data_IF_149682375680
#
_entry.id   IF_149682375680
#
_cell.length_a   1.000
_cell.length_b   1.000
_cell.length_c   1.000
_cell.angle_alpha   90.00
_cell.angle_beta   90.00
_cell.angle_gamma   90.00
#
_symmetry.space_group_name_H-M   'P 1'
#
loop_
_entity.id
_entity.type
_entity.pdbx_description
1 polymer ?
#
# COMPACT_ATOMS: atom_id res chain seq x y z
N UNK A 1 5.25 18.22 24.46
CA UNK A 1 6.69 18.67 24.02
C UNK A 1 7.01 17.04 24.16
N UNK A 2 7.25 16.00 22.66
CA UNK A 2 8.09 14.87 22.48
C UNK A 2 9.61 15.39 22.38
N UNK A 3 10.18 15.11 23.03
CA UNK A 3 11.73 15.30 22.33
C UNK A 3 12.01 14.05 21.72
N UNK A 4 11.97 14.44 20.35
CA UNK A 4 12.35 13.04 19.59
C UNK A 4 14.36 12.89 19.50
N UNK A 5 14.27 11.63 20.52
CA UNK A 5 15.68 11.45 20.78
C UNK A 5 16.41 10.64 19.95
N UNK A 6 17.14 11.29 19.11
CA UNK A 6 18.19 10.73 17.69
C UNK A 6 19.02 10.02 18.38
N UNK A 7 19.49 8.53 18.39
CA UNK A 7 20.16 7.63 18.87
C UNK A 7 21.05 7.32 17.26
N UNK A 8 22.42 8.21 17.07
CA UNK A 8 22.76 7.61 15.62
C UNK A 8 23.39 5.98 16.44
N UNK A 9 23.56 4.75 15.45
CA UNK A 9 23.84 3.57 15.81
C UNK A 9 24.43 3.38 14.52
N UNK A 10 26.41 3.03 14.79
CA UNK A 10 26.66 1.87 13.89
C UNK A 10 26.60 0.75 13.59
N UNK A 11 26.55 -0.25 12.53
CA UNK A 11 26.00 -1.24 12.16
C UNK A 11 27.07 -1.78 11.00
N UNK A 12 27.63 -3.08 11.62
CA UNK A 12 28.55 -3.44 10.52
C UNK A 12 27.87 -4.60 10.29
N UNK A 13 28.22 -5.44 8.89
CA UNK A 13 27.67 -6.66 8.71
C UNK A 13 29.40 -6.76 7.42
N UNK A 14 29.31 -8.12 8.02
CA UNK A 14 30.62 -8.72 6.94
C UNK A 14 29.60 -10.00 6.29
N UNK A 15 30.28 -9.84 4.67
CA UNK A 15 29.59 -11.19 4.11
C UNK A 15 30.32 -11.55 3.41
N UNK A 16 29.94 -12.99 2.74
CA UNK A 16 30.66 -13.37 1.65
C UNK A 16 30.00 -13.14 0.35
N UNK A 17 30.16 -13.07 -0.62
CA UNK A 17 29.57 -12.80 -2.13
C UNK A 17 29.93 -14.09 -2.48
N UNK A 18 29.69 -15.13 -2.64
CA UNK A 18 29.83 -16.07 -3.99
C UNK A 18 28.91 -16.37 -5.13
N UNK A 19 28.24 -15.02 -5.61
CA UNK A 19 27.15 -14.94 -6.86
C UNK A 19 28.20 -13.73 -7.61
N UNK A 20 29.05 -13.04 -7.61
CA UNK A 20 29.34 -11.77 -8.11
C UNK A 20 28.71 -10.63 -7.94
N UNK A 21 27.24 -10.96 -7.24
CA UNK A 21 26.20 -9.55 -7.53
C UNK A 21 25.96 -9.59 -5.87
N UNK A 22 25.91 -8.64 -5.20
CA UNK A 22 25.00 -7.87 -3.66
C UNK A 22 24.20 -6.86 -4.05
N UNK A 23 23.38 -6.85 -3.54
CA UNK A 23 22.29 -6.21 -3.21
C UNK A 23 22.72 -5.93 -1.32
N UNK A 24 22.68 -4.49 -0.95
CA UNK A 24 22.47 -3.95 0.24
C UNK A 24 21.39 -2.82 0.47
N UNK A 25 21.14 -2.81 1.56
CA UNK A 25 19.37 -2.11 1.59
C UNK A 25 19.56 -2.39 3.37
N UNK A 26 18.32 -1.27 3.54
CA UNK A 26 17.72 -1.46 4.72
C UNK A 26 16.28 -1.85 4.55
N UNK A 27 15.84 -2.92 5.69
CA UNK A 27 14.13 -3.28 5.91
C UNK A 27 13.85 -2.73 6.56
N UNK A 28 12.59 -2.09 6.86
CA UNK A 28 12.31 -1.92 8.35
C UNK A 28 10.98 -2.60 8.00
N UNK A 29 10.96 -3.88 9.29
CA UNK A 29 10.23 -4.40 9.66
C UNK A 29 8.95 -3.62 10.81
N UNK A 30 7.81 -4.37 10.74
CA UNK A 30 6.96 -3.32 11.61
C UNK A 30 7.54 -1.73 12.20
N UNK A 31 7.92 -1.01 10.97
CA UNK A 31 7.89 0.35 12.11
C UNK A 31 6.95 1.03 12.41
N UNK A 32 7.22 1.76 13.40
CA UNK A 32 5.78 2.53 13.83
C UNK A 32 6.41 3.81 13.80
N UNK A 33 7.69 3.85 12.87
CA UNK A 33 8.11 5.43 13.02
C UNK A 33 8.03 6.11 11.46
N UNK A 34 8.00 7.79 11.51
CA UNK A 34 7.51 8.16 10.61
C UNK A 34 9.08 8.57 9.48
N UNK A 35 9.90 7.87 9.95
CA UNK A 35 11.30 8.11 8.93
C UNK A 35 12.30 7.44 9.19
N UNK A 36 13.59 6.95 8.72
CA UNK A 36 14.98 6.13 9.23
C UNK A 36 15.44 7.18 8.42
N UNK A 37 16.54 8.03 9.08
CA UNK A 37 17.65 8.49 7.96
C UNK A 37 18.81 7.38 8.08
N UNK A 38 19.55 6.74 7.21
CA UNK A 38 20.82 6.16 6.88
C UNK A 38 21.68 6.99 6.28
N UNK A 39 23.35 7.28 6.54
CA UNK A 39 24.07 7.89 5.82
C UNK A 39 25.63 7.31 6.20
N UNK A 40 26.90 7.59 5.70
CA UNK A 40 28.02 7.47 5.49
C UNK A 40 27.96 6.09 5.26
N UNK A 41 27.39 5.31 4.13
CA UNK A 41 27.15 3.89 4.05
C UNK A 41 28.71 3.47 3.23
N UNK A 42 29.49 2.40 3.27
CA UNK A 42 30.95 2.21 3.12
C UNK A 42 30.73 0.93 2.83
N UNK A 43 30.99 0.47 1.65
CA UNK A 43 31.53 -1.10 1.00
C UNK A 43 32.99 -1.35 0.68
N UNK A 44 33.71 -1.89 1.67
CA UNK A 44 34.94 -2.37 1.60
C UNK A 44 35.36 -4.11 1.26
N UNK A 45 36.41 -4.01 0.82
CA UNK A 45 36.72 -5.46 0.24
C UNK A 45 37.86 -6.11 1.41
N UNK A 46 37.41 -6.81 2.35
CA UNK A 46 37.74 -7.49 3.48
C UNK A 46 39.01 -8.40 3.13
N UNK A 47 39.03 -9.25 2.27
CA UNK A 47 39.83 -10.38 1.63
C UNK A 47 39.47 -10.88 0.70
N UNK A 48 40.23 -11.61 -0.15
CA UNK A 48 40.02 -12.45 -1.39
C UNK A 48 39.08 -14.22 -0.85
N UNK A 49 38.27 -14.49 -1.31
CA UNK A 49 37.52 -15.95 -1.09
C UNK A 49 38.09 -17.02 -1.40
N UNK A 50 38.44 -17.34 -0.35
CA UNK A 50 39.40 -18.81 -0.48
C UNK A 50 38.17 -19.84 -0.58
N UNK A 51 38.90 -21.00 -0.85
CA UNK A 51 37.96 -22.71 -1.16
C UNK A 51 37.20 -23.13 0.30
N UNK A 52 38.15 -22.64 1.41
CA UNK A 52 38.00 -23.38 3.02
C UNK A 52 36.72 -21.93 3.23
N UNK A 53 36.61 -20.69 2.88
CA UNK A 53 35.22 -19.59 2.67
C UNK A 53 34.05 -19.87 2.05
N UNK A 54 34.49 -20.50 0.89
CA UNK A 54 33.02 -20.90 -0.11
C UNK A 54 32.52 -22.07 1.00
N UNK A 55 33.52 -23.13 1.09
CA UNK A 55 32.90 -24.44 1.88
C UNK A 55 32.24 -24.01 2.94
N UNK A 56 32.74 -23.01 3.82
CA UNK A 56 31.89 -22.62 5.24
C UNK A 56 30.68 -21.95 5.13
N UNK A 57 30.72 -21.27 3.77
CA UNK A 57 29.34 -20.26 3.80
C UNK A 57 28.45 -20.89 3.01
N UNK A 58 28.58 -21.86 2.34
CA UNK A 58 27.63 -23.23 1.95
C UNK A 58 27.25 -23.86 2.73
N UNK A 59 27.67 -24.70 3.83
CA UNK A 59 27.53 -25.11 5.20
C UNK A 59 26.80 -24.68 6.35
N UNK A 60 26.48 -23.26 6.42
CA UNK A 60 26.11 -22.42 7.24
C UNK A 60 24.68 -21.93 6.46
N UNK A 61 25.00 -22.00 5.06
CA UNK A 61 23.00 -22.23 4.43
C UNK A 61 22.52 -23.16 4.57
N UNK A 62 23.33 -24.33 4.24
CA UNK A 62 22.32 -25.64 4.51
C UNK A 62 22.17 -26.19 5.61
N UNK A 63 22.77 -25.46 6.79
CA UNK A 63 22.48 -25.94 8.13
C UNK A 63 20.93 -24.98 8.62
N UNK A 64 21.14 -23.80 7.82
CA UNK A 64 19.94 -22.88 8.18
C UNK A 64 19.08 -23.17 7.53
N UNK A 65 18.76 -23.61 6.09
CA UNK A 65 17.76 -24.52 5.29
C UNK A 65 17.66 -25.88 6.30
N UNK A 66 18.13 -26.79 6.41
CA UNK A 66 17.78 -27.58 7.79
C UNK A 66 16.99 -27.52 8.91
N UNK A 67 17.79 -26.48 9.65
CA UNK A 67 16.56 -25.96 10.98
C UNK A 67 15.42 -25.17 10.44
N UNK A 68 15.06 -24.91 8.78
CA UNK A 68 14.14 -24.45 8.46
C UNK A 68 13.20 -25.75 7.98
N UNK A 69 13.02 -26.65 7.88
CA UNK A 69 12.70 -27.78 7.15
C UNK A 69 11.94 -28.76 8.36
N UNK A 70 12.16 -27.96 9.99
CA UNK A 70 11.38 -28.69 10.99
C UNK A 70 10.28 -27.86 11.32
N UNK A 71 10.44 -27.05 10.80
CA UNK A 71 9.27 -25.94 10.44
C UNK A 71 8.05 -26.61 9.32
N UNK A 72 6.32 -25.93 9.81
CA UNK A 72 5.50 -25.98 8.83
C UNK A 72 5.94 -25.05 8.36
N UNK A 73 5.40 -25.45 6.18
CA UNK A 73 5.70 -24.49 5.34
C UNK A 73 4.86 -25.27 4.33
N UNK A 74 4.59 -25.07 3.76
CA UNK A 74 3.64 -25.66 1.89
C UNK A 74 4.86 -26.14 1.66
N UNK A 75 4.00 -27.63 1.41
CA UNK A 75 4.84 -28.53 0.36
C UNK A 75 5.61 -28.49 -0.70
N UNK A 76 5.29 -27.59 -1.39
CA UNK A 76 6.27 -26.82 -2.67
C UNK A 76 7.48 -26.29 -2.06
N UNK A 77 7.37 -25.42 -1.30
CA UNK A 77 8.56 -24.52 -0.76
C UNK A 77 9.51 -25.83 0.25
N UNK A 78 8.70 -26.65 0.84
CA UNK A 78 9.64 -27.75 1.54
C UNK A 78 10.29 -28.79 0.47
N UNK A 79 9.54 -29.18 -0.92
CA UNK A 79 10.63 -29.72 -1.84
C UNK A 79 11.41 -28.87 -2.47
N UNK A 80 11.37 -27.74 -2.49
CA UNK A 80 11.82 -26.70 -3.59
C UNK A 80 13.01 -26.24 -2.24
N UNK A 81 13.04 -25.93 -0.94
CA UNK A 81 14.47 -26.37 -0.21
C UNK A 81 14.77 -27.59 -0.09
N UNK A 82 14.36 -28.41 0.02
CA UNK A 82 15.34 -29.95 0.26
C UNK A 82 15.86 -30.51 -1.29
N UNK A 83 15.33 -29.70 -1.89
CA UNK A 83 16.15 -30.02 -3.59
C UNK A 83 17.32 -28.60 -3.39
N UNK A 84 17.15 -27.35 -2.79
CA UNK A 84 17.96 -26.85 -3.13
C UNK A 84 19.34 -26.98 -2.10
N UNK A 85 19.01 -28.02 -0.55
CA UNK A 85 20.11 -28.32 0.34
C UNK A 85 20.87 -29.43 -0.58
N UNK A 86 20.03 -30.52 -1.13
CA UNK A 86 20.75 -31.43 -1.62
C UNK A 86 22.19 -30.93 -2.99
N UNK A 87 21.65 -30.52 -3.83
CA UNK A 87 22.39 -29.21 -4.03
C UNK A 87 23.66 -28.64 -4.02
N UNK A 88 23.30 -28.05 -3.17
CA UNK A 88 24.43 -27.28 -2.41
C UNK A 88 24.94 -27.70 -1.62
N UNK A 89 24.78 -29.43 -1.11
CA UNK A 89 25.79 -30.65 -0.20
C UNK A 89 26.98 -31.09 -1.18
N UNK A 90 26.52 -30.69 -2.27
CA UNK A 90 27.28 -31.49 -3.51
C UNK A 90 28.61 -30.31 -4.08
N UNK A 91 28.49 -29.29 -3.02
CA UNK A 91 29.96 -28.24 -3.27
C UNK A 91 30.67 -28.93 -2.85
N UNK A 92 32.06 -28.46 -3.81
CA UNK A 92 33.34 -28.79 -3.03
C UNK A 92 34.62 -27.62 -3.51
N UNK A 93 35.92 -27.84 -2.65
CA UNK A 93 36.57 -27.22 -2.92
C UNK A 93 37.26 -27.45 -4.84
N UNK A 94 36.69 -28.42 -5.19
CA UNK A 94 36.89 -28.17 -6.96
C UNK A 94 35.75 -27.44 -7.55
N UNK A 95 34.59 -27.27 -7.13
CA UNK A 95 33.39 -26.91 -7.74
C UNK A 95 33.62 -25.72 -8.56
N UNK A 96 33.12 -24.92 -9.64
CA UNK A 96 33.56 -24.21 -10.37
C UNK A 96 32.84 -22.84 -9.98
N UNK A 97 33.18 -21.69 -10.28
CA UNK A 97 32.54 -20.57 -9.93
C UNK A 97 31.40 -20.04 -9.86
N UNK A 98 30.69 -21.00 -11.33
CA UNK A 98 29.48 -21.03 -11.55
C UNK A 98 28.36 -22.16 -11.01
N UNK A 99 29.08 -22.97 -10.73
CA UNK A 99 28.29 -24.13 -10.21
C UNK A 99 27.81 -23.81 -9.00
N UNK A 100 29.21 -23.20 -7.49
CA UNK A 100 29.18 -22.25 -6.51
C UNK A 100 28.02 -21.35 -6.50
N UNK A 101 28.02 -20.27 -7.42
CA UNK A 101 27.19 -19.24 -7.29
C UNK A 101 25.79 -19.80 -7.89
N UNK A 102 25.34 -20.83 -8.99
CA UNK A 102 24.24 -21.13 -8.80
C UNK A 102 23.24 -21.89 -7.81
N UNK A 103 24.63 -22.54 -6.98
CA UNK A 103 24.10 -23.58 -5.80
C UNK A 103 23.78 -22.41 -4.48
N UNK A 104 24.24 -21.48 -4.64
CA UNK A 104 24.21 -20.41 -3.05
C UNK A 104 22.97 -19.45 -3.50
N UNK A 105 22.66 -19.20 -4.63
CA UNK A 105 21.35 -18.52 -5.49
C UNK A 105 20.16 -19.27 -4.98
N UNK A 106 20.56 -20.78 -5.38
CA UNK A 106 19.69 -21.31 -5.38
C UNK A 106 18.84 -22.00 -3.71
N UNK A 107 19.66 -21.78 -3.20
CA UNK A 107 19.50 -21.89 -1.87
C UNK A 107 19.22 -20.95 -1.23
N UNK A 108 19.64 -19.67 -1.07
CA UNK A 108 18.88 -18.36 -0.35
C UNK A 108 17.75 -18.09 -1.36
N UNK A 109 17.00 -18.42 -2.47
CA UNK A 109 16.10 -18.22 -2.95
C UNK A 109 15.08 -19.01 -1.95
N UNK A 110 15.34 -20.27 -2.18
CA UNK A 110 14.69 -21.45 -0.91
C UNK A 110 14.37 -20.93 0.40
N UNK A 111 15.66 -20.82 0.91
CA UNK A 111 15.10 -20.11 2.24
C UNK A 111 14.36 -19.18 2.28
N UNK A 112 14.44 -18.02 1.90
CA UNK A 112 13.55 -16.82 1.66
C UNK A 112 12.24 -17.26 1.15
N UNK A 113 11.52 -18.06 0.26
CA UNK A 113 10.71 -18.80 0.22
C UNK A 113 10.03 -19.05 1.70
N UNK A 114 10.58 -20.36 1.84
CA UNK A 114 10.38 -21.28 3.01
C UNK A 114 10.06 -20.01 4.27
N UNK A 115 11.21 -19.26 4.92
CA UNK A 115 10.53 -18.26 5.69
C UNK A 115 9.46 -17.23 5.48
N UNK A 116 9.45 -17.16 3.95
CA UNK A 116 7.93 -16.55 4.16
C UNK A 116 6.69 -17.61 4.31
N UNK A 117 6.48 -18.84 3.77
CA UNK A 117 5.53 -19.50 4.39
C UNK A 117 5.47 -19.89 5.83
N UNK A 118 6.78 -20.47 6.39
CA UNK A 118 7.11 -20.62 7.77
C UNK A 118 5.98 -18.91 8.64
N UNK A 119 6.43 -18.33 8.74
CA UNK A 119 5.42 -16.76 9.28
C UNK A 119 4.07 -16.75 8.68
N UNK A 120 3.75 -17.30 7.39
CA UNK A 120 2.43 -17.44 7.01
C UNK A 120 2.01 -18.58 8.34
N UNK A 121 2.19 -19.75 8.25
CA UNK A 121 1.67 -20.45 9.54
C UNK A 121 1.49 -19.99 10.45
N UNK A 122 3.15 -19.16 11.35
CA UNK A 122 3.00 -18.59 12.24
C UNK A 122 1.80 -17.45 12.81
N UNK A 123 1.77 -16.94 11.50
CA UNK A 123 0.32 -15.83 11.90
C UNK A 123 -1.02 -16.71 11.73
N UNK A 124 -1.09 -17.84 11.16
CA UNK A 124 -2.14 -18.70 11.49
C UNK A 124 -2.24 -19.35 13.04
N UNK A 125 -1.37 -19.83 13.62
CA UNK A 125 -1.03 -20.24 15.27
C UNK A 125 -1.78 -18.70 15.87
N UNK A 126 -0.88 -17.87 15.71
CA UNK A 126 -1.43 -16.56 16.71
C UNK A 126 -2.70 -16.13 16.69
N UNK A 127 -3.18 -16.69 15.38
CA UNK A 127 -4.90 -16.22 15.28
C UNK A 127 -5.88 -16.93 16.21
N UNK A 128 -5.44 -18.42 16.29
CA UNK A 128 -5.55 -19.69 16.70
C UNK A 128 -5.40 -19.12 18.36
N UNK A 129 -4.40 -18.90 18.61
CA UNK A 129 -3.96 -19.16 20.18
C UNK A 129 -4.64 -17.47 20.94
N UNK A 130 -4.90 -16.82 19.94
CA UNK A 130 -5.96 -15.46 20.33
C UNK A 130 -7.04 -16.12 20.20
N UNK A 131 -7.52 -16.86 19.36
CA UNK A 131 -9.22 -17.26 19.72
C UNK A 131 -9.51 -18.10 20.89
N UNK A 132 -8.46 -18.93 20.77
CA UNK A 132 -8.46 -19.95 22.23
C UNK A 132 -8.53 -18.98 23.85
N UNK A 133 -7.62 -18.45 23.81
CA UNK A 133 -7.54 -17.24 25.02
C UNK A 133 -8.20 -16.36 25.51
N UNK A 134 -9.63 -16.41 24.48
CA UNK A 134 -11.15 -15.34 24.25
C UNK A 134 -12.04 -16.32 24.55
N UNK A 135 -11.99 -17.52 24.33
CA UNK A 135 -12.93 -18.34 24.07
C UNK A 135 -13.88 -18.86 25.41
N UNK A 136 -14.96 -18.62 25.78
CA UNK A 136 -15.25 -19.45 27.21
C UNK A 136 -16.69 -20.15 26.42
N UNK A 137 -17.12 -21.24 27.35
CA UNK A 137 -18.11 -22.20 26.95
C UNK A 137 -19.21 -21.67 27.32
N UNK A 138 -19.58 -20.87 28.71
CA UNK A 138 -20.07 -20.97 28.97
C UNK A 138 -20.99 -19.45 28.60
N UNK A 139 -20.28 -18.88 27.23
CA UNK A 139 -20.44 -17.48 26.40
C UNK A 139 -21.91 -17.96 25.43
N UNK A 140 -22.38 -16.80 24.85
CA UNK A 140 -23.00 -16.95 23.42
C UNK A 140 -22.55 -17.63 22.60
N UNK A 141 -22.83 -17.51 21.42
CA UNK A 141 -21.81 -18.46 20.30
C UNK A 141 -20.90 -19.21 20.64
N UNK A 142 -20.14 -19.45 22.14
CA UNK A 142 -18.99 -20.55 21.86
C UNK A 142 -18.69 -21.47 21.16
N UNK A 143 -19.69 -22.11 20.54
CA UNK A 143 -20.36 -23.21 19.59
C UNK A 143 -19.75 -22.54 18.72
N UNK A 144 -19.80 -21.79 18.12
CA UNK A 144 -19.42 -21.17 16.34
C UNK A 144 -17.95 -20.82 16.37
N UNK A 145 -17.51 -20.25 17.17
CA UNK A 145 -15.84 -19.86 17.63
C UNK A 145 -15.13 -21.29 17.86
N UNK A 146 -16.42 -22.35 18.69
CA UNK A 146 -14.70 -23.20 18.69
C UNK A 146 -14.90 -23.98 17.31
N UNK A 147 -15.94 -24.11 16.40
CA UNK A 147 -16.14 -24.66 15.11
C UNK A 147 -14.65 -24.33 14.11
N UNK A 148 -15.01 -22.96 14.14
CA UNK A 148 -13.92 -21.84 13.46
C UNK A 148 -12.47 -22.46 14.05
N UNK A 149 -12.16 -22.13 15.46
CA UNK A 149 -11.30 -22.47 15.65
C UNK A 149 -10.51 -24.05 15.50
N UNK A 150 -11.63 -25.11 15.59
CA UNK A 150 -11.00 -26.46 15.02
C UNK A 150 -10.65 -26.50 13.44
N UNK A 151 -11.22 -25.71 12.86
CA UNK A 151 -11.35 -25.52 10.92
C UNK A 151 -9.71 -25.41 11.25
N UNK A 152 -9.47 -24.06 11.73
CA UNK A 152 -8.03 -23.70 11.69
C UNK A 152 -6.63 -24.98 12.21
N UNK A 153 -7.08 -25.17 13.53
CA UNK A 153 -6.56 -26.18 14.02
C UNK A 153 -6.13 -27.22 12.90
N UNK A 154 -7.18 -28.03 12.26
CA UNK A 154 -7.02 -28.74 10.93
C UNK A 154 -6.25 -28.55 10.00
N UNK A 155 -6.27 -26.89 9.68
CA UNK A 155 -5.67 -26.59 8.31
C UNK A 155 -4.31 -26.23 8.67
N UNK A 156 -3.72 -25.74 10.22
CA UNK A 156 -2.55 -26.10 10.58
C UNK A 156 -1.50 -27.33 10.17
N UNK A 157 -2.81 -28.46 10.28
CA UNK A 157 -1.71 -29.52 10.18
C UNK A 157 -1.80 -30.22 8.41
N UNK A 158 -2.49 -29.43 8.17
CA UNK A 158 -2.60 -29.70 6.36
C UNK A 158 -1.22 -29.29 5.64
N UNK A 159 -0.23 -30.02 5.04
CA UNK A 159 0.93 -29.48 4.06
C UNK A 159 0.61 -29.32 2.92
N UNK A 160 -0.50 -29.53 2.26
CA UNK A 160 -1.15 -29.03 0.90
C UNK A 160 -2.09 -27.82 1.29
N UNK A 161 -1.81 -27.21 2.48
CA UNK A 161 -2.67 -26.17 2.13
C UNK A 161 -1.79 -24.56 1.50
N UNK A 162 -2.45 -24.07 0.89
CA UNK A 162 -2.64 -23.19 -0.40
C UNK A 162 -2.02 -21.21 0.85
N UNK A 163 -0.98 -20.67 0.45
CA UNK A 163 -1.33 -19.11 0.82
C UNK A 163 -2.61 -18.32 1.20
N UNK A 164 -3.57 -18.76 0.07
CA UNK A 164 -5.05 -18.06 -0.02
C UNK A 164 -5.83 -18.64 0.66
N UNK A 165 -6.07 -20.19 1.20
CA UNK A 165 -6.40 -20.89 2.05
C UNK A 165 -6.07 -20.37 3.87
N UNK A 166 -4.79 -20.34 4.07
CA UNK A 166 -4.28 -19.64 5.56
C UNK A 166 -4.85 -18.50 5.58
N UNK A 167 -4.65 -17.43 4.60
CA UNK A 167 -5.40 -16.34 4.82
C UNK A 167 -6.86 -16.26 4.86
N UNK A 168 -7.62 -16.94 3.99
CA UNK A 168 -9.06 -16.69 3.87
C UNK A 168 -9.45 -17.25 5.62
N UNK A 169 -8.43 -18.54 6.28
CA UNK A 169 -8.80 -19.24 7.47
C UNK A 169 -8.75 -18.10 8.73
N UNK A 170 -7.32 -17.26 8.70
CA UNK A 170 -7.17 -16.05 9.56
C UNK A 170 -8.01 -15.44 9.70
N UNK A 171 -8.89 -15.12 8.16
CA UNK A 171 -10.20 -13.95 8.60
C UNK A 171 -10.84 -14.66 8.64
N UNK A 172 -11.52 -15.91 8.23
CA UNK A 172 -12.69 -16.02 9.17
C UNK A 172 -12.62 -16.57 10.54
N UNK A 173 -11.63 -16.96 10.73
CA UNK A 173 -11.33 -16.99 12.65
C UNK A 173 -11.43 -15.62 13.25
N UNK A 174 -10.50 -14.76 12.83
CA UNK A 174 -10.98 -12.95 13.13
C UNK A 174 -12.13 -13.03 13.23
N UNK A 175 -12.72 -13.06 12.12
CA UNK A 175 -14.70 -12.88 12.28
C UNK A 175 -15.55 -13.60 13.46
N UNK A 176 -15.17 -14.97 13.48
CA UNK A 176 -15.67 -15.76 14.33
C UNK A 176 -15.77 -15.38 15.56
N UNK A 177 -14.48 -14.58 15.91
CA UNK A 177 -14.21 -14.18 17.36
C UNK A 177 -14.33 -13.25 17.47
N UNK A 178 -14.67 -12.03 16.62
CA UNK A 178 -15.33 -10.63 16.84
C UNK A 178 -16.93 -10.89 17.11
N UNK A 179 -17.69 -11.68 16.10
CA UNK A 179 -18.58 -12.49 16.36
C UNK A 179 -19.08 -12.61 17.36
N UNK A 180 -18.01 -13.48 18.07
CA UNK A 180 -18.23 -14.22 19.82
C UNK A 180 -18.22 -12.79 20.80
N UNK A 181 -17.56 -12.31 20.56
CA UNK A 181 -16.85 -10.77 21.66
C UNK A 181 -18.28 -9.85 21.48
N UNK A 182 -18.93 -9.81 20.08
CA UNK A 182 -20.09 -9.17 20.34
C UNK A 182 -21.09 -9.74 20.84
N UNK A 183 -21.36 -10.76 20.55
CA UNK A 183 -22.68 -11.39 21.45
C UNK A 183 -22.31 -11.58 22.52
N UNK A 184 -21.27 -11.38 22.75
CA UNK A 184 -20.87 -11.03 24.36
C UNK A 184 -20.28 -9.53 25.11
N UNK A 185 -20.78 -8.38 24.23
CA UNK A 185 -20.96 -6.81 24.40
C UNK A 185 -21.38 -6.83 25.94
N UNK A 186 -20.75 -5.71 26.60
CA UNK A 186 -21.35 -5.30 27.96
C UNK A 186 -20.85 -3.80 27.74
N UNK A 187 -22.21 -3.08 28.33
CA UNK A 187 -21.98 -1.21 28.56
C UNK A 187 -20.62 -0.73 29.21
N UNK A 188 -19.96 -0.50 28.47
CA UNK A 188 -18.88 0.41 28.82
C UNK A 188 -18.90 1.13 29.67
N UNK A 189 -17.60 1.74 30.75
CA UNK A 189 -17.92 2.53 31.57
C UNK A 189 -17.29 4.13 30.77
N UNK A 190 -17.90 5.19 31.35
CA UNK A 190 -17.25 6.70 30.80
C UNK A 190 -18.38 6.85 29.55
N UNK A 191 -17.82 8.25 29.07
CA UNK A 191 -18.62 8.56 27.59
C UNK A 191 -18.94 8.11 26.56
N UNK A 192 -20.16 7.58 26.09
CA UNK A 192 -20.61 6.43 24.97
C UNK A 192 -20.62 6.66 23.39
N UNK A 193 -19.25 6.34 23.06
CA UNK A 193 -18.63 6.29 21.77
C UNK A 193 -19.88 6.75 20.73
N UNK A 194 -19.52 8.28 19.97
CA UNK A 194 -20.10 8.59 18.98
C UNK A 194 -19.56 8.84 17.44
N UNK A 195 -19.94 8.32 16.31
CA UNK A 195 -18.98 8.42 15.29
C UNK A 195 -20.27 9.25 14.06
N UNK A 196 -19.63 9.93 13.32
CA UNK A 196 -20.21 10.42 12.08
C UNK A 196 -19.85 10.32 11.16
N UNK A 197 -20.36 10.64 10.13
CA UNK A 197 -19.65 10.97 8.70
C UNK A 197 -19.17 12.62 8.44
N UNK A 198 -17.87 13.04 8.32
CA UNK A 198 -17.85 14.49 8.10
C UNK A 198 -18.07 15.18 6.19
N UNK A 199 -19.44 15.80 6.51
CA UNK A 199 -20.29 16.13 5.60
C UNK A 199 -21.26 15.20 4.59
N UNK A 200 -20.83 13.64 5.24
CA UNK A 200 -21.49 13.00 4.48
C UNK A 200 -20.81 12.93 2.75
N UNK A 201 -20.14 13.39 2.72
CA UNK A 201 -19.21 12.90 1.16
C UNK A 201 -18.26 11.68 1.44
N UNK A 202 -17.79 10.92 0.35
CA UNK A 202 -16.89 10.13 -0.10
C UNK A 202 -16.26 10.10 -0.92
N UNK A 203 -15.18 10.54 -1.05
CA UNK A 203 -14.10 10.68 -2.29
C UNK A 203 -14.36 9.54 -3.06
N UNK A 204 -14.57 8.76 -4.46
CA UNK A 204 -15.41 7.75 -4.55
C UNK A 204 -13.97 7.54 -5.65
N UNK A 205 -13.44 6.70 -5.95
CA UNK A 205 -12.87 6.20 -6.99
C UNK A 205 -12.99 4.73 -7.88
N UNK A 206 -12.84 3.94 -8.59
CA UNK A 206 -13.08 2.95 -9.65
C UNK A 206 -13.33 1.52 -8.46
N UNK A 207 -11.92 1.54 -8.07
CA UNK A 207 -11.90 0.16 -6.97
C UNK A 207 -11.74 0.62 -5.58
N UNK A 208 -11.70 1.99 -5.07
CA UNK A 208 -11.05 2.54 -3.51
C UNK A 208 -12.22 3.77 -3.32
N UNK A 209 -12.18 4.19 -2.18
CA UNK A 209 -12.67 5.16 -2.06
C UNK A 209 -11.67 5.62 0.00
N UNK A 210 -12.07 7.16 -0.27
CA UNK A 210 -11.87 7.74 1.13
C UNK A 210 -13.11 8.00 1.66
N UNK A 211 -12.79 8.06 2.99
CA UNK A 211 -13.96 8.18 3.91
C UNK A 211 -13.46 9.02 4.98
N UNK A 212 -13.81 10.14 4.79
CA UNK A 212 -13.85 10.82 6.55
C UNK A 212 -14.86 10.63 8.03
N UNK A 213 -14.28 10.37 9.01
CA UNK A 213 -14.85 10.08 10.20
C UNK A 213 -14.87 11.00 11.22
N UNK A 214 -15.99 11.49 12.06
CA UNK A 214 -15.64 12.34 13.57
C UNK A 214 -15.92 11.47 14.41
N UNK A 215 -15.32 11.29 15.63
CA UNK A 215 -15.23 10.03 16.64
C UNK A 215 -15.48 11.15 18.11
N UNK A 216 -16.34 10.49 18.51
CA UNK A 216 -16.12 11.27 20.65
C UNK A 216 -16.05 9.86 21.39
N UNK A 217 -16.07 10.10 22.69
CA UNK A 217 -16.44 8.99 23.32
C UNK A 217 -14.90 8.65 24.19
N UNK A 218 -15.26 7.70 24.91
CA UNK A 218 -13.82 7.02 25.72
C UNK A 218 -13.83 5.93 25.56
N UNK A 219 -12.78 4.83 26.01
CA UNK A 219 -12.47 3.35 25.84
C UNK A 219 -12.76 3.31 24.45
N UNK A 220 -12.33 3.73 23.64
CA UNK A 220 -12.34 3.42 22.03
C UNK A 220 -11.38 2.36 21.56
N UNK A 221 -11.70 1.01 21.52
CA UNK A 221 -10.99 -0.38 20.92
C UNK A 221 -10.43 0.33 19.61
N UNK A 222 -11.68 0.16 18.74
CA UNK A 222 -11.80 0.54 17.12
C UNK A 222 -12.26 1.55 16.66
N UNK A 223 -12.36 2.19 15.66
CA UNK A 223 -13.11 3.36 14.60
C UNK A 223 -12.56 2.85 13.06
N UNK A 224 -13.77 2.99 12.78
CA UNK A 224 -13.58 2.95 11.01
C UNK A 224 -14.65 3.42 9.79
N UNK A 225 -15.17 2.40 9.14
CA UNK A 225 -16.19 2.36 8.32
C UNK A 225 -16.53 0.41 7.76
N UNK A 226 -17.44 0.41 7.86
CA UNK A 226 -18.06 -0.84 7.01
C UNK A 226 -18.96 -0.44 5.73
N UNK A 227 -18.78 -1.39 5.27
CA UNK A 227 -19.05 -1.46 3.50
C UNK A 227 -19.72 -2.90 3.23
N UNK A 228 -20.55 -2.27 2.37
CA UNK A 228 -21.62 -3.63 1.77
C UNK A 228 -22.25 -2.90 0.43
N UNK A 229 -22.74 -4.25 -0.29
CA UNK A 229 -23.84 -3.37 -1.59
C UNK A 229 -25.11 -4.06 -0.74
N UNK A 230 -25.38 -4.36 0.32
CA UNK A 230 -26.54 -4.40 1.17
C UNK A 230 -26.53 -3.19 2.34
N UNK A 231 -27.81 -2.64 2.36
CA UNK A 231 -28.20 -1.63 3.48
C UNK A 231 -27.52 -2.09 4.70
N UNK A 232 -27.14 -1.13 5.55
CA UNK A 232 -26.77 -1.29 6.98
C UNK A 232 -25.88 -1.84 7.47
N UNK A 233 -25.02 -2.00 6.38
CA UNK A 233 -23.40 -3.11 6.68
C UNK A 233 -22.94 -3.14 8.33
N UNK A 234 -22.57 -3.85 8.72
CA UNK A 234 -21.74 -4.01 10.12
C UNK A 234 -20.77 -4.30 10.42
N UNK A 235 -19.78 -3.89 11.48
CA UNK A 235 -18.23 -4.07 11.96
C UNK A 235 -18.28 -6.09 10.97
N UNK A 236 -19.05 -6.77 11.20
CA UNK A 236 -19.36 -8.29 10.51
C UNK A 236 -18.72 -8.23 8.92
N UNK A 237 -19.62 -7.09 8.32
CA UNK A 237 -19.05 -7.08 6.72
C UNK A 237 -17.86 -6.56 6.50
N UNK A 238 -17.26 -6.26 5.47
CA UNK A 238 -16.27 -5.38 5.13
C UNK A 238 -16.10 -4.05 6.01
N UNK A 239 -14.63 -4.11 6.32
CA UNK A 239 -14.22 -2.80 7.58
C UNK A 239 -12.93 -2.49 7.28
N UNK A 240 -12.87 -1.28 7.72
CA UNK A 240 -11.57 -0.94 7.95
C UNK A 240 -11.28 -0.72 9.39
N UNK A 241 -9.81 -1.10 9.52
CA UNK A 241 -9.37 -1.08 11.13
C UNK A 241 -8.33 0.06 11.50
N UNK A 242 -7.48 0.36 10.28
CA UNK A 242 -6.99 1.46 10.13
C UNK A 242 -7.07 3.04 10.00
N UNK A 243 -6.63 3.71 10.79
CA UNK A 243 -6.51 5.23 9.82
C UNK A 243 -5.40 5.11 8.44
N UNK A 244 -5.66 5.90 7.52
CA UNK A 244 -5.14 6.08 6.42
C UNK A 244 -4.24 7.70 6.90
N UNK A 245 -4.92 8.08 7.83
CA UNK A 245 -4.09 9.82 7.77
C UNK A 245 -3.73 9.95 9.35
N UNK A 246 -2.89 10.67 9.54
CA UNK A 246 -1.72 10.71 10.99
C UNK A 246 -2.81 11.19 11.64
N UNK A 247 -4.02 11.61 11.54
CA UNK A 247 -4.76 12.41 13.04
C UNK A 247 -5.86 11.15 12.90
N UNK A 248 -6.20 10.21 12.42
CA UNK A 248 -7.00 9.32 12.49
C UNK A 248 -8.39 9.77 12.09
N UNK A 249 -8.54 10.32 10.70
CA UNK A 249 -9.55 11.04 10.67
C UNK A 249 -10.17 10.01 8.84
N UNK A 250 -9.55 10.10 8.33
CA UNK A 250 -9.23 9.43 7.04
C UNK A 250 -8.80 8.20 7.00
N UNK A 251 -9.76 7.32 6.52
CA UNK A 251 -10.05 5.70 6.04
C UNK A 251 -10.05 5.41 4.63
N UNK A 252 -9.23 4.40 4.38
CA UNK A 252 -9.32 3.84 3.01
C UNK A 252 -10.06 2.75 2.49
N UNK A 253 -11.15 2.29 1.83
CA UNK A 253 -11.85 1.49 1.31
C UNK A 253 -11.18 1.07 0.07
N UNK A 254 -10.20 -0.24 -0.08
CA UNK A 254 -9.95 -0.81 -1.22
C UNK A 254 -11.31 -2.34 -1.59
N UNK A 255 -10.50 -2.59 -2.71
CA UNK A 255 -11.03 -3.83 -3.63
C UNK A 255 -12.36 -3.56 -3.35
N UNK A 256 -12.90 -2.37 -4.19
CA UNK A 256 -14.52 -2.01 -4.39
C UNK A 256 -14.64 -2.77 -6.11
N UNK A 257 -16.02 -3.15 -6.22
CA UNK A 257 -16.12 -3.35 -7.85
C UNK A 257 -16.58 -2.15 -8.41
N UNK A 258 -15.72 -1.32 -9.94
CA UNK A 258 -16.21 -0.81 -10.47
C UNK A 258 -17.78 -0.06 -11.12
N UNK A 259 -18.67 0.31 -10.89
CA UNK A 259 -19.53 0.63 -11.29
C UNK A 259 -20.90 0.03 -10.82
N UNK A 260 -20.52 -0.36 -9.13
CA UNK A 260 -21.28 -1.02 -8.43
C UNK A 260 -21.94 -0.22 -6.97
N UNK A 261 -22.67 -0.55 -6.44
CA UNK A 261 -23.49 0.82 -5.51
C UNK A 261 -23.20 0.13 -4.19
N UNK A 262 -22.49 0.64 -3.33
CA UNK A 262 -22.24 0.30 -2.08
C UNK A 262 -22.82 1.58 -0.99
N UNK A 263 -23.32 0.58 -0.02
CA UNK A 263 -23.35 1.32 1.38
C UNK A 263 -22.63 1.39 2.49
N UNK A 264 -21.92 2.84 2.64
CA UNK A 264 -21.27 3.07 3.90
C UNK A 264 -21.37 3.63 5.19
N UNK A 265 -21.14 2.85 6.04
CA UNK A 265 -21.20 3.01 7.56
C UNK A 265 -20.53 3.33 8.49
N UNK A 266 -20.12 4.41 9.36
CA UNK A 266 -18.92 4.32 9.94
C UNK A 266 -19.32 4.30 11.18
N UNK A 267 -18.48 3.11 11.74
CA UNK A 267 -18.43 2.84 12.90
C UNK A 267 -17.71 3.28 14.41
N UNK A 268 -17.92 2.69 15.68
CA UNK A 268 -17.31 3.05 16.25
C UNK A 268 -17.19 1.88 17.60
N UNK A 269 -16.27 1.18 18.01
CA UNK A 269 -16.41 0.56 19.06
C UNK A 269 -15.36 0.27 20.12
N UNK A 270 -16.21 -0.03 21.82
CA UNK A 270 -15.28 0.37 22.94
C UNK A 270 -14.56 -1.02 23.23
N UNK A 271 -13.72 -0.58 24.27
CA UNK A 271 -13.05 -2.05 24.39
C UNK A 271 -13.99 -3.24 25.56
N UNK A 272 -15.29 -2.89 25.40
CA UNK A 272 -16.09 -4.17 25.80
C UNK A 272 -17.28 -4.48 24.66
N UNK A 273 -16.65 -4.32 23.32
CA UNK A 273 -17.47 -4.80 21.80
C UNK A 273 -18.76 -4.06 21.86
N UNK A 274 -19.04 -3.28 22.67
CA UNK A 274 -20.68 -2.45 22.13
C UNK A 274 -19.62 -1.59 21.48
N UNK A 275 -20.87 -1.56 20.03
CA UNK A 275 -20.58 -1.03 19.14
C UNK A 275 -21.86 0.55 18.53
N UNK A 276 -21.21 1.80 18.36
CA UNK A 276 -21.89 2.84 17.92
C UNK A 276 -21.61 2.73 16.18
N UNK A 277 -22.91 2.95 15.78
CA UNK A 277 -22.94 3.28 14.24
C UNK A 277 -23.25 4.79 13.92
N UNK A 278 -22.65 5.07 13.06
CA UNK A 278 -23.40 6.71 12.42
C UNK A 278 -24.49 6.62 11.18
N UNK A 279 -24.39 7.52 10.50
CA UNK A 279 -25.80 7.17 9.32
C UNK A 279 -25.21 6.49 8.53
N UNK A 280 -25.65 6.00 7.13
CA UNK A 280 -25.37 4.94 6.30
C UNK A 280 -25.45 6.05 5.27
N UNK A 281 -24.43 6.25 4.32
CA UNK A 281 -24.27 6.60 3.06
C UNK A 281 -24.28 5.85 1.85
N UNK A 282 -25.07 6.24 0.64
CA UNK A 282 -25.23 5.46 -0.60
C UNK A 282 -24.11 5.36 -1.63
N UNK A 283 -23.23 5.41 -1.77
CA UNK A 283 -22.53 6.02 -3.38
C UNK A 283 -22.24 4.94 -4.52
N UNK A 284 -21.82 4.95 -5.67
CA UNK A 284 -21.83 4.41 -6.88
C UNK A 284 -19.92 4.51 -7.19
N UNK A 285 -19.44 3.31 -7.27
CA UNK A 285 -17.73 3.70 -7.79
C UNK A 285 -17.87 4.20 -9.06
N UNK A 286 -16.73 4.64 -9.74
CA UNK A 286 -16.77 4.99 -10.44
C UNK A 286 -16.62 3.87 -11.60
N UNK A 287 -16.92 4.14 -13.11
CA UNK A 287 -16.43 3.10 -14.13
C UNK A 287 -14.82 2.33 -13.45
N UNK A 288 -14.99 1.50 -14.42
CA UNK A 288 -13.84 0.77 -14.30
C UNK A 288 -12.68 1.97 -15.20
N UNK A 289 -11.43 1.89 -15.05
CA UNK A 289 -10.67 2.88 -15.60
C UNK A 289 -9.79 2.23 -16.98
N UNK A 290 -9.40 2.71 -17.56
CA UNK A 290 -8.80 1.97 -19.26
C UNK A 290 -7.73 2.98 -19.49
N UNK A 291 -6.70 3.13 -18.76
CA UNK A 291 -5.80 4.03 -19.01
C UNK A 291 -4.57 2.86 -19.62
N UNK A 292 -4.07 3.33 -20.21
CA UNK A 292 -2.94 2.43 -21.07
C UNK A 292 -1.58 3.19 -21.48
N UNK A 293 -0.52 1.89 -20.97
CA UNK A 293 0.97 2.49 -21.09
C UNK A 293 1.86 1.45 -22.38
N UNK A 294 2.95 2.57 -23.12
CA UNK A 294 4.24 2.04 -23.22
C UNK A 294 5.29 2.35 -23.16
N UNK A 295 6.46 1.93 -23.06
CA UNK A 295 7.87 2.30 -23.30
C UNK A 295 8.49 2.30 -24.58
N UNK A 296 9.36 3.38 -24.62
CA UNK A 296 9.87 3.70 -26.21
C UNK A 296 11.08 2.20 -26.14
N UNK A 297 10.27 1.24 -27.12
CA UNK A 297 11.10 0.02 -27.12
C UNK A 297 12.59 0.17 -27.55
N UNK A 298 13.21 1.14 -28.23
CA UNK A 298 14.81 1.22 -28.52
C UNK A 298 15.41 1.76 -27.58
N UNK A 299 15.05 1.86 -25.84
CA UNK A 299 15.69 2.25 -25.11
C UNK A 299 16.36 1.11 -24.03
N UNK A 300 17.43 1.34 -23.74
CA UNK A 300 18.37 0.49 -22.93
C UNK A 300 17.95 -0.03 -21.96
N UNK A 301 17.86 -1.27 -20.92
CA UNK A 301 17.06 -1.65 -20.15
C UNK A 301 18.44 -1.98 -19.31
N UNK A 302 18.73 -0.55 -18.06
CA UNK A 302 19.16 0.01 -17.40
C UNK A 302 18.29 -0.01 -16.04
N UNK A 303 19.28 0.58 -15.18
CA UNK A 303 18.59 1.15 -13.70
C UNK A 303 17.65 2.45 -13.63
N UNK A 304 17.86 3.25 -14.90
CA UNK A 304 17.25 4.55 -14.77
C UNK A 304 15.59 3.86 -15.78
N UNK A 305 16.05 3.23 -17.31
CA UNK A 305 14.78 2.84 -17.60
C UNK A 305 14.45 1.77 -16.43
N UNK A 306 14.24 0.71 -15.95
CA UNK A 306 13.83 0.48 -14.90
C UNK A 306 12.58 1.20 -13.76
N UNK A 307 13.56 2.20 -13.52
CA UNK A 307 12.81 2.68 -12.25
C UNK A 307 11.82 3.68 -13.10
N UNK A 308 12.08 4.44 -13.95
CA UNK A 308 10.93 5.19 -15.11
C UNK A 308 9.50 4.65 -15.41
N UNK A 309 10.27 2.77 -16.07
CA UNK A 309 9.12 1.85 -16.06
C UNK A 309 8.32 1.77 -15.21
N UNK A 310 8.76 1.20 -14.17
CA UNK A 310 7.89 1.05 -13.09
C UNK A 310 6.88 2.05 -12.45
N UNK A 311 7.35 3.44 -12.35
CA UNK A 311 6.68 4.54 -12.09
C UNK A 311 5.74 5.29 -13.12
N UNK A 312 5.97 4.59 -14.61
CA UNK A 312 4.71 5.01 -15.12
C UNK A 312 3.71 3.86 -15.00
N UNK A 313 4.31 2.57 -14.83
CA UNK A 313 3.30 1.26 -14.52
C UNK A 313 2.20 1.70 -13.19
N UNK A 314 2.73 1.88 -12.39
CA UNK A 314 2.16 2.22 -10.87
C UNK A 314 1.29 3.85 -10.92
N UNK A 315 1.66 4.44 -12.08
CA UNK A 315 1.06 5.70 -12.46
C UNK A 315 -0.68 5.09 -12.87
N UNK A 316 -0.51 4.10 -14.11
CA UNK A 316 -1.65 4.00 -14.86
C UNK A 316 -2.22 3.05 -13.96
N UNK A 317 -1.63 2.60 -12.56
CA UNK A 317 -2.69 1.54 -11.62
C UNK A 317 -3.06 2.18 -11.08
N UNK A 318 -2.91 3.53 -10.39
CA UNK A 318 -3.69 4.74 -9.73
C UNK A 318 -4.45 5.15 -10.76
N UNK A 319 -4.57 5.46 -11.92
CA UNK A 319 -5.14 6.14 -12.98
C UNK A 319 -6.24 5.14 -12.92
N UNK A 320 -6.14 4.13 -12.94
CA UNK A 320 -7.43 2.64 -13.18
C UNK A 320 -8.29 2.52 -11.87
N UNK A 321 -7.38 2.56 -10.85
CA UNK A 321 -7.95 2.35 -9.41
C UNK A 321 -9.15 3.51 -8.96
N UNK A 322 -8.47 5.12 -9.58
CA UNK A 322 -8.86 5.90 -8.72
C UNK A 322 -9.90 6.70 -9.89
N UNK A 323 -9.65 6.36 -11.14
CA UNK A 323 -10.68 7.03 -12.07
C UNK A 323 -11.50 6.07 -13.11
N UNK A 324 -12.38 6.69 -13.61
CA UNK A 324 -13.37 6.09 -14.67
C UNK A 324 -12.42 6.55 -16.64
N UNK A 325 -11.39 7.40 -15.98
CA UNK A 325 -10.81 7.73 -17.59
C UNK A 325 -10.95 6.38 -18.28
N UNK A 326 -10.93 6.47 -19.51
CA UNK A 326 -10.68 5.51 -20.90
C UNK A 326 -10.11 6.33 -21.82
N UNK A 327 -9.66 5.39 -22.77
CA UNK A 327 -8.77 5.83 -23.71
C UNK A 327 -6.95 6.56 -24.02
N UNK A 328 -7.14 6.92 -22.70
CA UNK A 328 -5.48 7.48 -22.25
C UNK A 328 -4.89 6.49 -22.52
N UNK A 329 -3.61 7.02 -23.37
CA UNK A 329 -2.48 6.08 -23.20
C UNK A 329 -1.00 7.11 -23.09
N UNK A 330 -0.62 6.63 -22.34
CA UNK A 330 0.78 7.22 -22.07
C UNK A 330 2.08 6.34 -22.44
N UNK A 331 2.87 7.18 -23.45
CA UNK A 331 3.95 6.76 -24.32
C UNK A 331 4.86 7.38 -23.18
N UNK A 332 6.25 6.79 -22.49
CA UNK A 332 6.76 7.26 -21.86
C UNK A 332 8.26 6.76 -22.27
N UNK A 333 8.93 7.98 -22.55
CA UNK A 333 10.64 8.01 -23.23
C UNK A 333 11.67 8.32 -22.05
N UNK A 334 12.59 7.91 -22.40
CA UNK A 334 13.75 8.18 -21.16
C UNK A 334 14.95 8.98 -21.95
N UNK A 335 15.35 10.12 -21.60
CA UNK A 335 16.23 10.82 -22.48
C UNK A 335 16.82 12.13 -21.91
N UNK A 336 17.49 12.69 -22.75
CA UNK A 336 18.28 14.09 -22.04
C UNK A 336 17.50 15.24 -22.94
N UNK A 337 16.17 15.33 -23.07
CA UNK A 337 15.65 16.36 -23.82
C UNK A 337 14.87 17.31 -22.56
N UNK A 338 15.16 16.79 -21.29
CA UNK A 338 14.58 17.27 -20.35
C UNK A 338 15.24 17.28 -19.08
N UNK A 339 15.57 17.92 -18.28
CA UNK A 339 16.16 17.76 -17.18
C UNK A 339 15.71 17.20 -16.05
N UNK A 340 14.15 17.27 -16.17
CA UNK A 340 13.14 16.85 -15.30
C UNK A 340 12.25 15.76 -16.22
N UNK A 341 11.00 15.88 -16.00
CA UNK A 341 10.33 15.03 -17.27
C UNK A 341 9.17 16.07 -17.53
N UNK A 342 8.70 15.70 -18.76
CA UNK A 342 7.17 16.85 -19.38
C UNK A 342 6.45 15.52 -19.64
N UNK A 343 5.10 16.07 -19.89
CA UNK A 343 3.92 15.38 -20.48
C UNK A 343 3.21 15.95 -21.54
N UNK A 344 3.25 15.86 -22.72
CA UNK A 344 2.13 16.55 -23.77
C UNK A 344 0.68 16.17 -23.27
N UNK A 345 -0.28 16.98 -23.83
CA UNK A 345 -1.82 17.11 -23.83
C UNK A 345 -1.57 15.11 -24.85
N UNK A 346 -2.80 14.27 -24.37
CA UNK A 346 -2.37 12.96 -25.24
C UNK A 346 -1.98 12.03 -24.56
N UNK A 347 -0.56 12.84 -23.93
CA UNK A 347 0.09 11.42 -23.43
C UNK A 347 1.88 10.82 -23.88
N UNK A 348 2.29 12.17 -24.80
CA UNK A 348 3.61 11.71 -24.74
C UNK A 348 4.67 12.56 -24.00
N UNK A 349 5.46 10.85 -22.82
CA UNK A 349 5.71 11.78 -21.77
C UNK A 349 7.24 11.48 -21.99
N UNK A 350 8.17 12.33 -21.61
CA UNK A 350 9.51 12.35 -21.62
C UNK A 350 10.26 12.09 -19.75
N UNK A 351 10.91 11.47 -19.53
CA UNK A 351 11.62 11.50 -18.21
C UNK A 351 12.93 11.80 -18.46
N UNK A 352 14.03 12.71 -18.26
CA UNK A 352 15.26 12.83 -18.27
C UNK A 352 16.36 12.19 -16.60
N UNK A 353 17.15 12.14 -17.40
CA UNK A 353 18.41 11.82 -17.04
C UNK A 353 19.04 11.71 -14.90
N UNK A 354 18.20 12.60 -14.76
CA UNK A 354 18.32 13.04 -13.04
C UNK A 354 16.83 12.18 -12.61
N UNK A 355 17.85 10.92 -11.88
CA UNK A 355 17.29 10.24 -10.87
C UNK A 355 16.46 10.53 -9.78
N UNK A 356 16.11 11.98 -9.18
CA UNK A 356 15.97 12.31 -8.45
C UNK A 356 13.63 12.28 -9.36
N UNK A 357 14.07 12.53 -9.97
CA UNK A 357 12.41 12.92 -10.99
C UNK A 357 12.00 11.28 -11.94
N UNK A 358 13.01 10.31 -11.60
CA UNK A 358 12.51 9.16 -12.20
C UNK A 358 11.57 8.13 -10.98
N UNK A 359 10.54 8.70 -10.75
CA UNK A 359 9.67 7.57 -9.58
C UNK A 359 8.29 8.63 -9.88
N UNK A 360 7.19 7.95 -9.01
CA UNK A 360 5.74 8.19 -9.35
C UNK A 360 5.37 9.46 -9.36
N UNK A 361 6.08 9.99 -7.90
CA UNK A 361 5.89 11.70 -7.88
C UNK A 361 5.58 12.41 -9.18
N UNK A 362 6.76 12.54 -9.31
CA UNK A 362 7.02 12.74 -11.07
C UNK A 362 5.70 12.30 -11.85
N UNK A 363 5.90 11.26 -12.38
CA UNK A 363 5.29 10.51 -13.29
C UNK A 363 3.64 11.03 -13.23
N UNK A 364 3.14 11.15 -11.91
CA UNK A 364 1.98 11.41 -11.97
C UNK A 364 1.21 12.82 -12.14
N UNK A 365 2.12 13.78 -11.57
CA UNK A 365 2.15 15.38 -11.75
C UNK A 365 2.20 15.38 -13.74
N UNK A 366 3.47 14.90 -14.14
CA UNK A 366 3.24 14.93 -15.74
C UNK A 366 2.34 14.32 -16.18
N UNK A 367 1.58 13.33 -16.15
CA UNK A 367 0.57 12.82 -16.56
C UNK A 367 -0.67 13.57 -16.31
N UNK A 368 -0.69 13.99 -15.19
CA UNK A 368 -1.92 15.27 -15.13
C UNK A 368 -1.88 16.44 -15.91
N UNK A 369 -0.69 16.70 -16.91
CA UNK A 369 -0.34 17.71 -18.03
C UNK A 369 -1.00 16.62 -19.34
N UNK A 370 -0.66 15.39 -19.55
CA UNK A 370 -1.22 14.21 -20.03
C UNK A 370 -2.51 14.01 -20.97
N UNK A 371 -3.02 14.22 -19.21
CA UNK A 371 -4.45 14.56 -19.59
C UNK A 371 -5.17 15.65 -19.15
N UNK A 372 -4.88 16.67 -19.26
CA UNK A 372 -4.98 17.78 -19.78
C UNK A 372 -4.78 19.70 -18.61
N UNK A 373 -4.27 19.25 -17.40
CA UNK A 373 -3.84 20.51 -16.89
C UNK A 373 -2.80 20.92 -17.35
N UNK A 374 -3.57 22.43 -17.66
CA UNK A 374 -2.17 23.02 -17.87
C UNK A 374 -2.19 22.81 -19.93
N UNK A 375 -2.46 21.38 -20.16
CA UNK A 375 -2.28 21.55 -21.68
C UNK A 375 -3.42 21.46 -22.50
N UNK A 376 -4.69 20.89 -21.86
CA UNK A 376 -6.08 21.42 -22.68
C UNK A 376 -6.53 23.03 -22.49
N UNK A 377 -6.90 23.04 -23.92
CA UNK A 377 -7.74 24.15 -24.18
C UNK A 377 -8.99 24.95 -23.25
N UNK A 378 -9.64 23.83 -22.07
CA UNK A 378 -10.68 24.04 -21.15
C UNK A 378 -10.09 24.58 -20.08
N UNK A 379 -8.56 23.94 -19.40
CA UNK A 379 -7.72 24.52 -18.40
C UNK A 379 -8.10 26.30 -18.71
N UNK A 380 -7.77 27.02 -19.21
CA UNK A 380 -7.55 28.17 -19.83
C UNK A 380 -8.63 29.00 -19.71
N UNK A 381 -10.00 27.95 -20.16
CA UNK A 381 -11.54 28.53 -20.58
C UNK A 381 -12.47 29.02 -19.20
N UNK A 382 -12.32 27.56 -17.94
CA UNK A 382 -12.84 27.28 -17.29
C UNK A 382 -12.31 27.59 -15.94
N UNK A 383 -12.09 28.58 -16.22
CA UNK A 383 -11.41 29.39 -15.16
C UNK A 383 -11.28 31.39 -14.91
N UNK A 384 -11.76 31.73 -14.14
CA UNK A 384 -12.31 33.14 -13.86
C UNK A 384 -11.18 34.22 -13.89
N UNK A 385 -9.57 34.42 -13.62
CA UNK A 385 -8.43 34.84 -14.10
C UNK A 385 -7.46 34.42 -14.78
N UNK A 386 -7.36 33.10 -15.15
CA UNK A 386 -6.36 32.21 -15.19
C UNK A 386 -5.56 32.89 -16.50
N UNK A 387 -6.17 33.47 -18.00
CA UNK A 387 -5.49 34.11 -18.74
C UNK A 387 -4.46 35.23 -18.29
N UNK A 388 -4.68 36.06 -17.54
CA UNK A 388 -3.81 37.35 -17.16
C UNK A 388 -2.99 37.22 -15.72
N UNK A 389 -3.31 36.45 -15.17
CA UNK A 389 -2.75 36.13 -13.54
C UNK A 389 -1.68 35.31 -13.26
N UNK A 390 -1.16 34.99 -12.06
CA UNK A 390 -0.58 33.80 -11.36
C UNK A 390 -1.09 32.70 -11.12
N UNK A 391 -2.33 33.36 -11.12
CA UNK A 391 -3.40 31.86 -10.67
C UNK A 391 -4.64 32.41 -11.14
N UNK A 392 -6.00 31.55 -11.34
CA UNK A 392 -7.29 31.87 -11.32
C UNK A 392 -8.01 30.18 -10.53
N UNK A 393 -9.45 30.93 -10.02
CA UNK A 393 -9.67 30.13 -9.58
C UNK A 393 -10.90 28.93 -10.63
N UNK A 394 -10.57 27.50 -10.29
CA UNK A 394 -11.43 26.67 -11.08
C UNK A 394 -13.05 26.72 -10.78
N UNK A 395 -13.50 26.59 -12.16
CA UNK A 395 -15.04 27.22 -11.78
C UNK A 395 -15.90 25.66 -11.78
N UNK A 396 -14.81 24.78 -11.75
CA UNK A 396 -15.87 23.32 -11.85
C UNK A 396 -15.82 23.12 -10.44
N UNK A 397 -16.83 22.56 -10.03
CA UNK A 397 -17.06 21.73 -8.53
C UNK A 397 -16.99 20.54 -7.88
N UNK A 398 -16.76 19.84 -8.62
CA UNK A 398 -15.94 18.00 -8.28
C UNK A 398 -14.50 18.56 -7.89
N UNK A 399 -13.70 18.67 -8.70
CA UNK A 399 -12.69 18.89 -7.96
C UNK A 399 -12.47 19.58 -6.74
N UNK A 400 -13.33 20.94 -6.83
CA UNK A 400 -13.05 21.49 -5.78
C UNK A 400 -13.79 20.86 -4.25
N UNK A 401 -14.79 20.40 -4.45
CA UNK A 401 -15.56 19.51 -3.39
C UNK A 401 -14.39 18.67 -2.75
N UNK A 402 -13.70 17.60 -3.94
CA UNK A 402 -12.85 16.98 -3.84
C UNK A 402 -11.84 17.45 -2.41
N UNK A 403 -11.15 18.31 -2.93
CA UNK A 403 -10.41 19.11 -2.33
C UNK A 403 -10.74 19.31 -0.69
N UNK A 404 -11.99 20.22 -0.43
CA UNK A 404 -12.39 20.37 0.48
C UNK A 404 -12.72 19.50 1.70
N UNK A 405 -12.85 18.14 0.77
CA UNK A 405 -12.98 17.10 1.49
C UNK A 405 -11.64 16.55 2.30
N UNK A 406 -10.85 16.74 1.23
CA UNK A 406 -9.48 16.38 1.66
C UNK A 406 -8.87 17.33 2.93
N UNK A 407 -9.01 18.80 2.56
CA UNK A 407 -8.25 19.65 4.17
C UNK A 407 -9.22 19.42 4.84
N UNK A 408 -10.31 18.95 5.06
CA UNK A 408 -11.64 19.19 5.97
C UNK A 408 -12.08 20.53 6.25
N UNK A 409 -11.89 21.07 5.16
CA UNK A 409 -12.48 22.58 5.20
C UNK A 409 -13.36 23.37 4.26
N UNK A 410 -14.77 23.74 4.20
CA UNK A 410 -15.47 23.42 3.59
C UNK A 410 -16.51 25.05 3.83
N UNK A 411 -15.30 25.54 3.56
CA UNK A 411 -15.68 27.09 3.27
C UNK A 411 -15.38 28.17 1.79
N UNK A 412 -15.75 28.71 1.19
CA UNK A 412 -15.52 29.46 0.32
C UNK A 412 -14.08 30.16 0.01
N UNK A 413 -13.37 30.12 0.64
CA UNK A 413 -11.58 30.24 1.14
C UNK A 413 -10.79 29.38 0.37
N UNK A 414 -11.69 28.07 0.37
CA UNK A 414 -10.80 26.85 -0.18
C UNK A 414 -11.32 25.93 -1.44
N UNK A 415 -10.75 26.21 -2.36
CA UNK A 415 -11.68 26.23 -3.38
C UNK A 415 -10.21 25.67 -4.61
N UNK A 416 -10.13 25.09 -5.42
CA UNK A 416 -9.15 24.64 -6.62
C UNK A 416 -8.89 25.74 -7.47
N UNK A 417 -7.34 26.18 -7.78
CA UNK A 417 -7.34 27.02 -8.28
C UNK A 417 -5.78 26.92 -9.26
N UNK A 418 -5.16 27.60 -10.05
CA UNK A 418 -4.43 27.39 -11.12
C UNK A 418 -3.61 28.54 -11.80
N UNK A 419 -2.44 28.12 -12.33
CA UNK A 419 -2.12 29.21 -13.21
C UNK A 419 -2.39 28.41 -14.46
N UNK A 420 -1.48 28.72 -15.63
CA UNK A 420 -1.63 28.27 -17.27
C UNK A 420 -1.21 27.20 -17.62
N UNK A 421 -0.10 26.51 -16.08
CA UNK A 421 0.72 25.52 -16.13
C UNK A 421 0.01 24.04 -15.50
N UNK A 422 0.23 24.52 -14.13
CA UNK A 422 -0.10 23.87 -13.07
C UNK A 422 -1.67 24.07 -12.19
N UNK A 423 -1.92 23.30 -11.52
CA UNK A 423 -3.00 23.30 -10.51
C UNK A 423 -2.88 22.82 -8.86
N UNK A 424 -3.64 23.62 -8.27
CA UNK A 424 -3.24 23.20 -6.63
C UNK A 424 -4.74 23.96 -6.07
N UNK A 425 -4.85 23.45 -4.67
CA UNK A 425 -5.47 24.16 -3.72
C UNK A 425 -5.17 25.32 -2.87
N UNK A 426 -5.93 25.86 -2.89
CA UNK A 426 -6.00 27.96 -2.32
C UNK A 426 -5.70 27.21 -0.50
N UNK A 427 -5.04 27.59 0.10
CA UNK A 427 -4.44 27.28 1.34
C UNK A 427 -4.25 25.94 1.60
N UNK A 428 -3.67 24.88 0.84
CA UNK A 428 -3.69 23.66 0.79
C UNK A 428 -2.43 23.20 2.11
N UNK A 429 -3.02 22.42 2.98
CA UNK A 429 -2.52 22.36 3.80
C UNK A 429 -0.71 21.11 3.18
N UNK A 430 -1.01 20.36 2.16
CA UNK A 430 -0.71 19.43 1.52
C UNK A 430 -0.78 19.62 -0.15
N UNK A 431 0.18 19.04 -0.70
CA UNK A 431 1.02 19.16 -2.19
C UNK A 431 -0.36 17.75 -2.54
N UNK A 432 -1.52 17.80 -2.90
CA UNK A 432 -2.50 16.64 -3.38
C UNK A 432 -2.30 16.71 -4.91
N UNK A 433 -1.67 17.52 -5.57
CA UNK A 433 -1.34 17.32 -7.06
C UNK A 433 -0.12 16.74 -7.28
N UNK A 434 0.64 16.29 -6.21
CA UNK A 434 1.86 15.98 -5.92
C UNK A 434 2.68 16.77 -7.17
N UNK A 435 3.91 17.64 -6.44
CA UNK A 435 5.02 18.62 -7.21
C UNK A 435 6.06 17.13 -7.35
N UNK A 436 6.45 16.63 -8.62
CA UNK A 436 7.82 15.68 -9.27
C UNK A 436 8.49 16.12 -8.38
N UNK A 437 9.02 16.93 -7.86
CA UNK A 437 10.72 17.40 -7.19
C UNK A 437 10.53 17.04 -5.79
N UNK A 438 9.32 16.55 -5.50
CA UNK A 438 9.51 16.34 -4.39
C UNK A 438 8.76 14.76 -3.44
N UNK A 439 9.05 13.95 -4.66
CA UNK A 439 8.08 12.52 -4.38
C UNK A 439 8.42 11.71 -3.00
N UNK A 440 9.49 11.63 -3.13
CA UNK A 440 10.17 10.87 -1.75
C UNK A 440 9.60 11.32 -0.64
N UNK A 441 8.61 12.40 -0.45
CA UNK A 441 8.02 13.16 0.45
C UNK A 441 6.89 13.29 0.47
N UNK A 442 5.85 12.37 -0.66
CA UNK A 442 4.80 12.12 -0.89
C UNK A 442 4.15 10.99 -0.14
N UNK A 443 2.98 10.72 0.47
CA UNK A 443 2.43 9.81 0.86
C UNK A 443 1.29 9.09 0.04
N UNK A 444 1.33 7.80 0.32
CA UNK A 444 0.23 7.37 -0.63
C UNK A 444 -1.19 8.33 -0.55
N UNK A 445 -1.52 8.89 0.52
CA UNK A 445 -2.49 9.40 0.89
C UNK A 445 -2.85 10.90 0.20
N UNK A 446 -1.82 11.37 -0.04
CA UNK A 446 -1.65 12.51 -1.07
C UNK A 446 -1.37 11.69 -2.65
N UNK A 447 -0.85 10.87 -2.87
CA UNK A 447 -1.12 10.16 -3.98
C UNK A 447 -2.83 9.73 -4.51
N UNK A 448 -3.56 9.31 -3.62
CA UNK A 448 -4.91 8.95 -3.86
C UNK A 448 -5.62 10.18 -3.84
N UNK A 449 -5.27 11.05 -3.09
CA UNK A 449 -5.99 12.30 -2.81
C UNK A 449 -5.89 13.13 -4.38
N UNK A 450 -4.81 12.88 -4.72
CA UNK A 450 -4.33 13.89 -6.40
C UNK A 450 -5.16 12.99 -7.13
N UNK A 451 -5.57 11.94 -7.08
CA UNK A 451 -6.04 11.04 -8.35
C UNK A 451 -7.60 11.29 -7.91
N UNK A 452 -8.21 11.82 -6.70
CA UNK A 452 -9.27 12.33 -6.65
C UNK A 452 -9.96 13.71 -6.68
N UNK A 453 -8.80 14.48 -7.45
CA UNK A 453 -9.06 15.52 -7.78
C UNK A 453 -8.67 15.92 -9.78
N UNK A 454 -7.92 14.93 -9.93
CA UNK A 454 -7.74 14.99 -11.09
C UNK A 454 -8.73 14.34 -11.80
N UNK A 455 -9.67 13.10 -11.33
CA UNK A 455 -11.14 12.99 -11.77
C UNK A 455 -11.96 13.73 -10.80
N UNK A 456 -12.04 14.70 -10.46
CA UNK A 456 -12.94 15.53 -10.06
C UNK A 456 -12.74 16.43 -11.29
N UNK A 457 -11.25 16.88 -11.55
CA UNK A 457 -11.15 17.97 -13.09
C UNK A 457 -11.66 16.68 -14.13
N UNK A 458 -11.81 15.98 -14.43
CA UNK A 458 -12.07 15.45 -15.61
C UNK A 458 -13.78 15.56 -15.62
N UNK A 459 -14.53 15.07 -14.46
CA UNK A 459 -15.64 15.25 -14.25
C UNK A 459 -16.42 16.69 -14.43
N UNK A 460 -15.44 17.80 -13.84
CA UNK A 460 -15.73 19.35 -14.45
C UNK A 460 -15.96 19.46 -15.90
N UNK A 461 -15.48 18.65 -16.49
CA UNK A 461 -15.03 18.85 -17.80
C UNK A 461 -13.40 19.36 -18.81
N UNK A 462 -12.77 19.04 -17.77
CA UNK A 462 -11.33 18.61 -18.51
C UNK A 462 -10.89 17.68 -19.22
#
# INVERSE_FOLDING_TARGET
>A
NETTVYTPANYSVKFTNLTGKATIGFEAVDATGNWLAVDNFRLGLIGEITSDIIISEVQRLVSEGESLQTQMMYKAEAQNLATAIEQAKKITATSTEADVASAVEAINKAIKAAMVAITEYQALQSAIDNAQGQYDVAKNDADKLMEEINKAQELMKNAEATKTGIDNEIIALEKALLAFNLANATPGSGTAPKVTLTNKYVATGATQALVRTTVTGSNILERGVCWSTEHNPTVLDNRTTKSFSLNGTIFHIKGMKPSTVYYIRPYVMNKTYTVAYGDEVKIVTHPAGGCTWSWNEGAPDDAANTRCRNAIKETIDYFNEWTGIKGFHLTGNYGSGTPTADCSYGGWMRIGPNAAYQAIGTVLHETGHGVGVGTHWIWNNCSDTRQNTSSGKWLGRAATEVYQFLENKYTDDYYFQGDKTHGWGRNATYDWLVNGADKDKHSELQYAGGMCIMYGLFLDGL
#
